data_IF_831529271760
#
_entry.id   IF_831529271760
#
_cell.length_a   1.000
_cell.length_b   1.000
_cell.length_c   1.000
_cell.angle_alpha   90.00
_cell.angle_beta   90.00
_cell.angle_gamma   90.00
#
_symmetry.space_group_name_H-M   'P 1'
#
loop_
_entity.id
_entity.type
_entity.pdbx_description
1 polymer ?
#
# COMPACT_ATOMS: atom_id res chain seq x y z
N UNK A 1 1.19 16.50 10.51
CA UNK A 1 0.01 15.34 9.98
C UNK A 1 -0.34 14.20 11.19
N UNK A 2 -0.81 13.65 11.30
CA UNK A 2 -1.57 12.63 12.10
C UNK A 2 0.12 11.47 11.44
N UNK A 3 0.62 10.92 12.53
CA UNK A 3 1.58 10.00 12.15
C UNK A 3 0.51 8.35 13.09
N UNK A 4 -0.07 7.61 11.95
CA UNK A 4 -0.91 6.79 12.52
C UNK A 4 0.35 5.01 12.33
N UNK A 5 0.34 4.67 13.53
CA UNK A 5 0.78 3.25 13.45
C UNK A 5 0.34 2.56 12.83
N UNK A 6 0.49 1.33 11.96
CA UNK A 6 0.21 0.16 11.75
C UNK A 6 -0.56 -0.99 12.93
N UNK A 7 -1.82 -1.32 12.47
CA UNK A 7 -2.55 -2.11 13.09
C UNK A 7 -2.20 -3.33 13.17
N UNK A 8 -2.37 -4.24 13.84
CA UNK A 8 -2.51 -5.47 13.84
C UNK A 8 -2.69 -6.51 12.43
N UNK A 9 -2.18 -7.29 12.14
CA UNK A 9 -3.22 -7.43 10.66
C UNK A 9 -4.57 -8.02 11.34
N UNK A 10 -4.51 -8.84 12.24
CA UNK A 10 -5.99 -9.22 13.03
C UNK A 10 -6.74 -8.61 13.37
N UNK A 11 -6.55 -7.14 13.38
CA UNK A 11 -7.62 -6.27 13.98
C UNK A 11 -8.70 -6.10 13.21
N UNK A 12 -8.97 -6.90 12.01
CA UNK A 12 -10.18 -6.53 11.67
C UNK A 12 -10.40 -7.87 10.98
N UNK A 13 -11.12 -8.75 11.32
CA UNK A 13 -11.42 -10.23 11.30
C UNK A 13 -11.84 -10.37 9.40
N UNK A 14 -12.49 -9.27 8.92
CA UNK A 14 -13.18 -9.10 7.71
C UNK A 14 -12.57 -8.61 6.69
N UNK A 15 -11.31 -8.43 6.49
CA UNK A 15 -10.15 -8.47 5.87
C UNK A 15 -9.26 -9.60 5.56
N UNK A 16 -9.32 -10.63 6.21
CA UNK A 16 -8.26 -11.75 6.67
C UNK A 16 -7.78 -12.10 5.09
N UNK A 17 -9.21 -12.14 4.33
CA UNK A 17 -8.91 -12.70 2.95
C UNK A 17 -8.35 -12.24 2.14
N UNK A 18 -8.47 -10.32 2.10
CA UNK A 18 -7.20 -9.27 1.59
C UNK A 18 -6.00 -9.50 1.77
N UNK A 19 -6.10 -9.63 3.28
CA UNK A 19 -4.62 -10.07 3.70
C UNK A 19 -3.90 -10.63 3.51
N UNK A 20 -4.60 -11.96 3.55
CA UNK A 20 -3.78 -13.49 2.39
C UNK A 20 -2.97 -13.04 1.35
N UNK A 21 -4.10 -12.77 0.64
CA UNK A 21 -3.87 -12.06 -1.11
C UNK A 21 -2.17 -10.93 -0.85
N UNK A 22 -2.37 -10.00 0.28
CA UNK A 22 -1.08 -9.34 -0.32
C UNK A 22 -0.03 -9.87 0.51
N UNK A 23 0.08 -10.80 1.10
CA UNK A 23 0.88 -12.15 1.79
C UNK A 23 1.59 -12.67 0.80
N UNK A 24 0.60 -13.17 -0.02
CA UNK A 24 1.17 -13.75 -0.97
C UNK A 24 1.81 -13.77 -1.75
N UNK A 25 1.00 -12.10 -2.51
CA UNK A 25 1.85 -11.53 -3.98
C UNK A 25 2.97 -10.71 -2.95
N UNK A 26 2.97 -10.03 -2.34
CA UNK A 26 4.23 -9.34 -1.89
C UNK A 26 5.27 -9.97 -0.97
N UNK A 27 5.05 -10.87 -0.17
CA UNK A 27 5.55 -11.43 1.17
C UNK A 27 5.29 -11.23 2.51
N UNK A 28 4.59 -9.88 2.43
CA UNK A 28 3.60 -9.22 4.01
C UNK A 28 2.63 -8.35 3.25
N UNK A 29 2.22 -8.21 4.44
CA UNK A 29 0.79 -7.17 4.25
C UNK A 29 1.72 -5.67 4.73
N UNK A 30 1.14 -4.64 3.49
CA UNK A 30 1.79 -3.18 3.87
C UNK A 30 1.72 -2.52 4.56
N UNK A 31 1.99 -1.87 5.15
CA UNK A 31 1.76 -0.80 6.80
C UNK A 31 0.86 0.10 6.02
N UNK A 32 0.52 0.54 5.14
CA UNK A 32 -0.18 1.61 4.18
C UNK A 32 -1.69 0.92 4.54
N UNK A 33 -1.78 -0.28 4.14
CA UNK A 33 -2.97 -1.16 4.36
C UNK A 33 -3.18 -1.46 6.00
N UNK A 34 -2.45 -2.17 6.62
CA UNK A 34 -2.60 -1.98 8.46
C UNK A 34 -2.99 -0.87 8.61
N UNK A 35 -2.35 0.44 8.26
CA UNK A 35 -2.85 2.08 8.66
C UNK A 35 -4.57 2.27 8.18
N UNK A 36 -5.16 1.92 6.82
CA UNK A 36 -6.14 1.79 6.18
C UNK A 36 -7.28 0.84 6.69
N UNK A 37 -6.87 -0.36 7.28
CA UNK A 37 -7.89 -0.85 8.47
C UNK A 37 -8.58 -0.51 9.44
N UNK A 38 -8.14 0.80 9.45
CA UNK A 38 -9.51 1.15 10.35
C UNK A 38 -10.22 2.08 10.03
N UNK A 39 -10.38 2.01 8.35
CA UNK A 39 -11.62 2.23 7.74
C UNK A 39 -11.95 1.06 6.62
N UNK A 40 -12.35 -0.38 6.98
CA UNK A 40 -12.55 -1.19 6.16
C UNK A 40 -12.81 -1.37 5.12
N UNK A 41 -13.70 -0.66 4.88
CA UNK A 41 -14.22 -0.23 3.41
C UNK A 41 -13.84 0.45 2.45
N UNK A 42 -12.55 0.97 2.96
CA UNK A 42 -12.02 1.58 1.48
C UNK A 42 -10.50 0.17 1.29
N UNK A 43 -10.05 -0.53 2.17
CA UNK A 43 -9.23 -1.49 1.71
C UNK A 43 -10.00 -2.25 1.29
N UNK A 44 -11.05 -2.87 1.15
CA UNK A 44 -12.18 -3.50 0.49
C UNK A 44 -12.30 -2.65 -1.09
N UNK A 45 -12.46 -1.43 -0.76
CA UNK A 45 -12.72 -1.02 -2.59
C UNK A 45 -11.14 -0.68 -2.71
N UNK A 46 -10.28 -0.11 -2.15
CA UNK A 46 -8.61 -0.96 -2.77
C UNK A 46 -8.55 -2.20 -3.60
N UNK A 47 -8.86 -2.92 -3.06
CA UNK A 47 -8.76 -4.59 -3.41
C UNK A 47 -9.36 -4.69 -4.66
N UNK A 48 -10.71 -4.17 -4.43
CA UNK A 48 -11.89 -4.89 -5.47
C UNK A 48 -11.18 -3.51 -6.62
N UNK A 49 -10.80 -2.66 -6.51
CA UNK A 49 -10.34 -1.92 -7.79
C UNK A 49 -8.51 -2.60 -8.12
N UNK A 50 -8.10 -3.01 -7.36
CA UNK A 50 -6.40 -4.22 -7.55
C UNK A 50 -6.81 -5.14 -8.46
N UNK A 51 -8.21 -5.87 -8.08
CA UNK A 51 -8.37 -7.31 -8.55
C UNK A 51 -9.11 -6.77 -9.76
N UNK A 52 -10.22 -5.88 -10.30
CA UNK A 52 -10.40 -5.03 -11.47
C UNK A 52 -9.66 -5.54 -12.68
N UNK A 53 -8.64 -4.57 -12.18
CA UNK A 53 -7.57 -4.29 -13.49
C UNK A 53 -6.45 -5.47 -13.50
N UNK A 54 -6.79 -6.31 -12.62
CA UNK A 54 -5.20 -7.57 -12.71
C UNK A 54 -6.22 -8.86 -13.55
N UNK A 55 -7.86 -8.41 -13.71
CA UNK A 55 -8.98 -9.00 -14.84
C UNK A 55 -8.29 -9.03 -16.25
N UNK A 56 -8.10 -10.17 -17.01
CA UNK A 56 -7.78 -9.77 -18.57
C UNK A 56 -9.36 -9.42 -19.68
N UNK A 57 -9.06 -8.51 -19.80
CA UNK A 57 -10.03 -8.02 -20.69
C UNK A 57 -9.68 -7.63 -22.43
N UNK A 58 -10.68 -8.69 -22.85
CA UNK A 58 -10.81 -8.68 -24.55
C UNK A 58 -10.85 -7.54 -25.66
N UNK A 59 -11.60 -6.63 -25.15
CA UNK A 59 -12.06 -5.72 -25.52
C UNK A 59 -11.49 -3.95 -25.23
N UNK A 60 -10.03 -3.93 -24.41
CA UNK A 60 -9.22 -3.15 -24.51
C UNK A 60 -7.61 -3.50 -24.01
N UNK A 61 -7.14 -3.50 -24.48
CA UNK A 61 -5.44 -3.71 -24.30
C UNK A 61 -4.71 -3.67 -23.03
N UNK A 62 -4.72 -4.45 -22.34
CA UNK A 62 -4.15 -4.57 -21.56
C UNK A 62 -2.90 -3.68 -20.63
N UNK A 63 -2.00 -2.92 -21.48
CA UNK A 63 -1.15 -1.80 -21.16
C UNK A 63 -1.71 -0.56 -20.81
N UNK A 64 -3.27 -0.61 -21.92
CA UNK A 64 -3.65 0.78 -21.34
C UNK A 64 -4.44 0.90 -19.99
N UNK A 65 -5.12 -0.04 -19.22
CA UNK A 65 -5.36 -0.87 -18.09
C UNK A 65 -4.08 -0.60 -16.89
N UNK A 66 -3.40 -0.95 -17.18
CA UNK A 66 -2.25 -1.29 -16.52
C UNK A 66 -1.85 0.17 -16.24
N UNK A 67 -2.03 0.98 -17.25
CA UNK A 67 -1.56 2.04 -17.20
C UNK A 67 -2.42 3.25 -16.58
N UNK A 68 -3.87 3.22 -16.59
CA UNK A 68 -4.57 3.90 -15.82
C UNK A 68 -4.53 3.33 -14.35
N UNK A 69 -4.48 1.86 -14.32
CA UNK A 69 -4.14 1.15 -12.68
C UNK A 69 -3.16 2.32 -12.09
N UNK A 70 -2.02 1.90 -12.65
CA UNK A 70 -1.26 2.44 -12.06
C UNK A 70 -1.21 3.86 -11.23
N UNK A 71 -1.80 4.67 -12.17
CA UNK A 71 -1.88 5.96 -12.25
C UNK A 71 -2.61 6.14 -10.63
N UNK A 72 -3.77 5.07 -10.81
CA UNK A 72 -4.87 5.34 -9.92
C UNK A 72 -4.44 4.56 -8.38
N UNK A 73 -3.91 3.70 -8.38
CA UNK A 73 -3.71 3.08 -7.12
C UNK A 73 -2.13 3.45 -6.63
N UNK A 74 -1.54 3.91 -7.34
CA UNK A 74 -0.71 4.36 -7.12
C UNK A 74 -0.43 6.46 -6.42
N UNK A 75 -1.32 6.99 -6.78
CA UNK A 75 -2.35 8.00 -6.65
C UNK A 75 -2.96 8.48 -5.55
N UNK A 76 -3.89 7.27 -5.35
CA UNK A 76 -4.26 7.43 -4.13
C UNK A 76 -3.27 6.71 -2.87
N UNK A 77 -2.62 5.77 -2.54
CA UNK A 77 -1.72 5.23 -2.12
C UNK A 77 -0.47 6.07 -1.50
N UNK A 78 -0.30 6.96 -2.85
CA UNK A 78 0.68 8.31 -2.54
C UNK A 78 0.41 9.35 -1.31
N UNK A 79 -1.09 9.37 -1.88
CA UNK A 79 -1.75 10.71 -1.08
C UNK A 79 -1.79 10.08 0.35
N UNK A 80 -2.43 8.33 0.54
CA UNK A 80 -2.67 7.77 1.79
C UNK A 80 -1.96 8.34 2.57
N UNK A 81 -0.47 7.44 2.32
CA UNK A 81 0.60 7.37 3.20
C UNK A 81 1.14 8.70 3.42
N UNK A 82 1.12 9.68 2.72
CA UNK A 82 1.42 10.69 2.89
C UNK A 82 0.37 11.99 3.79
N UNK A 83 -0.41 11.51 3.84
CA UNK A 83 -1.30 12.43 4.64
C UNK A 83 -1.34 12.18 5.96
N UNK A 84 -1.01 10.50 6.12
CA UNK A 84 -1.20 9.59 7.50
C UNK A 84 0.35 9.11 8.13
N UNK A 85 1.41 9.95 7.21
CA UNK A 85 2.94 9.74 7.15
C UNK A 85 2.63 8.06 7.79
N UNK A 86 2.74 6.93 7.05
CA UNK A 86 2.67 5.83 7.16
C UNK A 86 4.07 5.39 7.28
N UNK A 87 4.47 4.57 8.60
CA UNK A 87 5.52 3.85 8.84
C UNK A 87 6.37 3.07 7.52
N UNK A 88 7.70 3.28 7.06
CA UNK A 88 8.03 2.93 5.77
C UNK A 88 8.39 1.33 6.31
N UNK A 89 8.52 0.47 5.44
CA UNK A 89 8.75 -0.80 5.76
C UNK A 89 10.48 -1.12 5.91
N UNK A 90 10.91 -2.12 6.51
CA UNK A 90 12.68 -2.15 6.58
C UNK A 90 13.20 -2.77 5.40
N UNK A 91 12.70 -2.60 4.28
CA UNK A 91 12.81 -3.02 3.36
C UNK A 91 13.54 -1.79 2.40
N UNK A 92 12.26 -1.11 2.01
CA UNK A 92 12.49 -0.07 1.38
C UNK A 92 13.26 1.18 1.91
N UNK A 93 13.12 1.62 3.70
CA UNK A 93 14.16 1.83 4.70
C UNK A 93 15.65 1.39 3.94
N UNK A 94 16.13 0.32 3.95
CA UNK A 94 17.56 -0.31 3.69
C UNK A 94 17.77 0.21 2.58
N UNK A 95 16.95 0.04 1.70
CA UNK A 95 17.17 0.44 0.33
C UNK A 95 17.57 1.49 -0.08
N UNK A 96 17.08 2.32 0.56
CA UNK A 96 17.49 4.13 0.91
C UNK A 96 18.37 4.25 1.31
N UNK A 97 18.91 4.09 2.29
CA UNK A 97 19.90 4.21 3.02
C UNK A 97 21.41 3.31 2.50
N UNK A 98 20.80 2.16 1.60
CA UNK A 98 22.12 1.94 0.93
C UNK A 98 22.40 2.54 -0.41
N UNK A 99 21.21 2.81 -1.03
CA UNK A 99 21.33 3.87 -2.28
C UNK A 99 21.93 5.23 -2.14
N UNK A 100 21.09 5.45 -1.16
CA UNK A 100 21.50 7.46 -1.11
C UNK A 100 21.99 7.78 -0.14
N UNK A 101 22.45 6.78 0.72
CA UNK A 101 23.72 7.00 1.71
C UNK A 101 22.70 8.51 2.73
N UNK A 102 23.75 8.90 3.14
CA UNK A 102 23.53 10.37 3.56
C UNK A 102 23.29 11.33 3.26
N UNK A 103 22.61 11.38 1.97
CA UNK A 103 21.74 12.43 1.05
C UNK A 103 20.21 11.63 1.65
N UNK A 104 20.16 10.61 1.97
CA UNK A 104 18.63 10.37 2.38
C UNK A 104 18.13 11.06 3.56
N UNK A 105 17.07 11.21 3.73
CA UNK A 105 15.83 11.34 4.63
C UNK A 105 14.55 10.82 4.22
N UNK A 106 14.01 9.23 5.12
CA UNK A 106 13.17 9.31 5.76
C UNK A 106 11.45 10.13 6.05
N UNK A 107 12.38 11.21 6.18
CA UNK A 107 11.15 12.22 6.81
C UNK A 107 10.07 11.78 8.06
N UNK A 108 8.80 12.38 8.00
CA UNK A 108 7.85 11.71 8.64
C UNK A 108 7.76 10.06 8.42
N UNK A 109 7.79 9.31 7.67
CA UNK A 109 7.81 8.08 7.54
C UNK A 109 8.56 6.92 8.70
N UNK A 110 9.00 7.17 9.49
CA UNK A 110 9.95 7.11 10.78
C UNK A 110 9.51 6.97 11.93
N UNK A 111 9.06 6.37 12.79
CA UNK A 111 9.36 7.00 14.72
C UNK A 111 10.46 7.40 14.93
N UNK A 112 9.71 8.93 15.99
CA UNK A 112 11.36 9.35 16.68
C UNK A 112 12.18 8.33 17.41
#
# INVERSE_FOLDING_TARGET
>A
MAHLDPLPADAEPELEEEFELFEEVLGFVPNSLLTMQRKPAIVAGFHALTEAVMEEADEVDDEIVELLAAISLYGFLNRWNDTLATDLEDGPRQTGERVLGEEWDPGKHVED
#
